data_IF_834434460526
#
_entry.id   IF_834434460526
#
_cell.length_a   1.000
_cell.length_b   1.000
_cell.length_c   1.000
_cell.angle_alpha   90.00
_cell.angle_beta   90.00
_cell.angle_gamma   90.00
#
_symmetry.space_group_name_H-M   'P 1'
#
loop_
_entity.id
_entity.type
_entity.pdbx_description
1 polymer ?
#
# COMPACT_ATOMS: atom_id res chain seq x y z
N UNK A 1 17.50 6.83 -29.60
CA UNK A 1 18.28 6.27 -28.29
C UNK A 1 16.93 5.76 -27.38
N UNK A 2 16.73 4.33 -27.54
CA UNK A 2 15.62 3.67 -26.67
C UNK A 2 15.52 4.43 -24.97
N UNK A 3 14.96 5.31 -24.24
CA UNK A 3 15.19 5.46 -22.76
C UNK A 3 14.23 4.45 -22.33
N UNK A 4 15.31 3.44 -21.35
CA UNK A 4 14.60 2.58 -20.20
C UNK A 4 15.23 2.71 -19.07
N UNK A 5 13.93 2.12 -18.17
CA UNK A 5 14.66 1.79 -16.35
C UNK A 5 14.50 0.62 -16.01
N UNK A 6 15.11 -0.31 -14.85
CA UNK A 6 14.48 -1.47 -14.09
C UNK A 6 13.97 -1.21 -12.98
N UNK A 7 12.44 -1.68 -12.98
CA UNK A 7 12.24 -1.75 -11.10
C UNK A 7 12.08 -3.42 -11.18
N UNK A 8 12.55 -3.20 -10.37
CA UNK A 8 12.35 -4.50 -9.50
C UNK A 8 13.13 -6.24 -11.08
N UNK A 9 13.93 -5.59 -11.98
CA UNK A 9 14.43 -6.29 -13.05
C UNK A 9 13.23 -6.33 -14.01
N UNK A 10 12.27 -5.71 -14.09
CA UNK A 10 11.35 -5.56 -14.95
C UNK A 10 11.99 -4.43 -16.13
N UNK A 11 12.21 -4.40 -17.28
CA UNK A 11 12.34 -3.05 -18.07
C UNK A 11 11.54 -2.04 -18.23
N UNK A 12 11.33 -0.99 -18.05
CA UNK A 12 10.21 -0.33 -18.34
C UNK A 12 10.71 1.02 -19.39
N UNK A 13 10.05 1.35 -20.06
CA UNK A 13 10.49 2.39 -21.15
C UNK A 13 9.91 2.40 -22.97
N UNK A 14 10.68 2.53 -23.39
CA UNK A 14 10.47 2.82 -24.77
C UNK A 14 10.61 1.27 -25.61
N UNK A 15 9.42 0.48 -26.15
CA UNK A 15 9.39 -0.33 -26.93
C UNK A 15 8.78 -1.78 -25.81
N UNK A 16 9.28 -1.57 -24.08
CA UNK A 16 8.96 -2.47 -23.41
C UNK A 16 6.99 -2.52 -23.15
N UNK A 17 6.90 -3.80 -22.50
CA UNK A 17 5.13 -3.90 -22.15
C UNK A 17 5.25 -2.78 -21.14
N UNK A 18 3.97 -2.22 -21.07
CA UNK A 18 3.40 -1.65 -20.11
C UNK A 18 3.70 -2.05 -18.51
N UNK A 19 4.37 -1.28 -17.92
CA UNK A 19 3.96 -1.59 -16.54
C UNK A 19 2.86 -1.71 -15.39
N UNK A 20 2.35 -2.62 -14.88
CA UNK A 20 1.13 -2.69 -14.47
C UNK A 20 1.25 -2.49 -12.67
N UNK A 21 0.78 -1.20 -12.44
CA UNK A 21 0.54 -1.45 -10.79
C UNK A 21 -0.91 -1.30 -9.56
N UNK A 22 -1.55 -2.47 -9.33
CA UNK A 22 -2.39 -2.24 -8.40
C UNK A 22 -2.33 -1.74 -7.46
N UNK A 23 -3.03 -0.59 -7.43
CA UNK A 23 -3.36 0.56 -5.90
C UNK A 23 -4.02 -0.31 -5.22
N UNK A 24 -3.52 -1.31 -4.27
CA UNK A 24 -4.65 -1.83 -3.12
C UNK A 24 -4.56 -0.43 -1.84
N UNK A 25 -3.74 0.17 -2.29
CA UNK A 25 -3.83 1.22 -1.03
C UNK A 25 -4.22 1.06 0.34
N UNK A 26 -5.47 1.58 0.72
CA UNK A 26 -6.10 0.90 1.91
C UNK A 26 -7.30 -0.23 1.82
N UNK A 27 -8.10 -0.39 1.09
CA UNK A 27 -8.81 -1.46 0.24
C UNK A 27 -8.58 -2.47 1.45
N UNK A 28 -7.84 -2.64 1.83
CA UNK A 28 -7.68 -3.91 2.76
C UNK A 28 -8.35 -3.50 4.06
N UNK A 29 -8.85 -2.31 4.43
CA UNK A 29 -9.46 -1.69 6.02
C UNK A 29 -8.31 -2.71 6.78
N UNK A 30 -7.35 -2.61 7.28
CA UNK A 30 -6.47 -2.90 8.28
C UNK A 30 -6.41 -4.56 8.12
N UNK A 31 -7.04 -4.89 7.35
CA UNK A 31 -7.36 -6.84 7.20
C UNK A 31 -6.06 -7.43 6.86
N UNK A 32 -4.99 -8.17 7.02
CA UNK A 32 -4.12 -8.54 6.28
C UNK A 32 -4.69 -9.87 5.76
N UNK A 33 -5.29 -10.44 6.05
CA UNK A 33 -6.29 -11.36 5.32
C UNK A 33 -6.51 -11.58 3.96
N UNK A 34 -7.34 -9.75 3.73
CA UNK A 34 -8.58 -9.11 3.35
C UNK A 34 -6.93 -8.53 2.14
N UNK A 35 -5.68 -8.21 2.23
CA UNK A 35 -4.34 -7.37 1.84
C UNK A 35 -3.92 -8.91 0.99
N UNK A 36 -3.53 -10.03 1.22
CA UNK A 36 -3.55 -11.22 0.63
C UNK A 36 -4.59 -11.62 -0.36
N UNK A 37 -5.74 -11.37 -0.09
CA UNK A 37 -6.24 -11.58 -1.10
C UNK A 37 -6.45 -10.59 -2.63
N UNK A 38 -6.31 -9.25 -2.06
CA UNK A 38 -6.19 -8.02 -3.13
C UNK A 38 -4.98 -8.08 -3.91
N UNK A 39 -3.49 -8.89 -2.87
CA UNK A 39 -2.63 -9.29 -4.06
C UNK A 39 -2.87 -10.76 -4.57
N UNK A 40 -3.38 -11.74 -4.26
CA UNK A 40 -4.03 -12.74 -5.56
C UNK A 40 -4.35 -12.15 -6.20
N UNK A 41 -5.60 -11.28 -6.33
CA UNK A 41 -6.56 -10.84 -7.38
C UNK A 41 -5.74 -9.97 -8.47
N UNK A 42 -4.15 -9.04 -8.34
CA UNK A 42 -3.72 -8.48 -8.55
C UNK A 42 -2.44 -9.53 -9.59
N UNK A 43 -2.21 -10.60 -9.04
CA UNK A 43 -1.19 -11.47 -9.62
C UNK A 43 -2.33 -12.74 -10.57
N UNK A 44 -3.42 -12.94 -10.13
CA UNK A 44 -4.31 -13.30 -11.47
C UNK A 44 -4.98 -12.47 -12.86
N UNK A 45 -4.59 -11.09 -12.25
CA UNK A 45 -4.09 -9.80 -13.41
C UNK A 45 -3.37 -9.42 -14.11
N UNK A 46 -2.66 -10.67 -13.65
CA UNK A 46 -0.95 -10.16 -14.41
C UNK A 46 -0.67 -8.78 -14.04
N UNK A 47 -0.74 -8.21 -13.30
CA UNK A 47 0.13 -6.78 -12.66
C UNK A 47 1.71 -7.25 -12.17
N UNK A 48 2.15 -6.47 -12.49
CA UNK A 48 3.67 -6.35 -12.17
C UNK A 48 3.69 -6.16 -10.94
N UNK A 49 3.24 -5.24 -10.14
CA UNK A 49 3.74 -4.77 -8.63
C UNK A 49 2.30 -4.28 -8.13
N UNK A 50 2.13 -4.19 -6.43
CA UNK A 50 1.16 -3.97 -5.96
C UNK A 50 1.79 -3.10 -4.85
N UNK A 51 0.87 -1.90 -4.81
CA UNK A 51 1.00 -0.48 -4.41
C UNK A 51 0.22 -0.18 -2.83
N UNK A 52 0.55 -0.10 -1.52
CA UNK A 52 0.00 0.16 -0.39
C UNK A 52 -0.07 1.73 0.22
N UNK A 53 -0.40 2.04 1.08
CA UNK A 53 -0.17 3.59 1.11
C UNK A 53 0.34 3.35 2.96
N UNK A 54 1.36 4.01 3.19
CA UNK A 54 1.48 3.85 4.63
C UNK A 54 1.85 5.82 5.44
N UNK A 55 1.19 5.75 6.81
CA UNK A 55 0.84 6.92 7.12
C UNK A 55 1.53 6.85 8.41
N UNK A 56 1.79 7.93 9.22
CA UNK A 56 1.64 7.94 10.70
C UNK A 56 0.62 9.28 10.96
N UNK A 57 -0.37 8.80 11.26
CA UNK A 57 -2.03 9.26 11.21
C UNK A 57 -2.02 10.47 12.19
N UNK A 58 -1.30 10.52 13.75
CA UNK A 58 -0.77 11.61 13.78
C UNK A 58 -0.39 12.73 13.27
N UNK A 59 0.70 12.42 11.94
CA UNK A 59 1.53 13.36 11.94
C UNK A 59 0.34 13.67 10.06
N UNK A 60 0.14 13.22 9.81
CA UNK A 60 -0.77 13.40 8.78
C UNK A 60 -2.33 13.99 8.92
N UNK A 61 -2.89 14.13 10.11
CA UNK A 61 -4.12 14.00 10.13
C UNK A 61 -4.12 15.56 10.29
N UNK A 62 -4.83 16.75 9.70
CA UNK A 62 -4.94 17.57 10.70
C UNK A 62 -5.55 17.94 11.53
N UNK A 63 -4.89 18.31 12.48
CA UNK A 63 -5.63 18.68 14.17
C UNK A 63 -6.94 19.15 14.21
N UNK A 64 -8.04 19.81 13.11
CA UNK A 64 -9.39 19.94 13.35
C UNK A 64 -10.13 19.08 12.54
N UNK A 65 -9.22 18.11 11.93
CA UNK A 65 -10.07 16.78 11.22
C UNK A 65 -10.13 15.90 12.36
N UNK A 66 -9.29 15.60 13.20
CA UNK A 66 -9.03 14.24 14.65
C UNK A 66 -10.26 13.77 14.97
N UNK A 67 -11.33 14.88 15.30
CA UNK A 67 -12.25 14.51 15.86
C UNK A 67 -13.79 14.74 14.98
N UNK A 68 -13.53 14.89 13.91
CA UNK A 68 -14.76 14.89 12.78
C UNK A 68 -15.29 13.00 12.94
N UNK A 69 -16.65 13.13 13.14
CA UNK A 69 -16.81 11.79 13.36
C UNK A 69 -17.36 11.32 11.56
N UNK A 70 -16.95 10.34 10.71
CA UNK A 70 -16.69 9.83 9.55
C UNK A 70 -17.66 8.39 9.27
N UNK A 71 -18.37 7.96 8.64
CA UNK A 71 -18.69 6.65 8.42
C UNK A 71 -17.79 6.14 7.75
N UNK A 72 -17.89 4.38 8.35
CA UNK A 72 -16.31 4.09 8.32
C UNK A 72 -17.19 2.11 8.29
N UNK A 73 -16.36 1.14 7.89
CA UNK A 73 -16.44 -0.37 7.64
C UNK A 73 -16.37 -0.78 9.49
N UNK A 74 -15.96 0.45 10.42
CA UNK A 74 -16.55 -0.20 11.39
C UNK A 74 -17.37 0.62 12.41
N UNK A 75 -18.05 1.35 11.72
CA UNK A 75 -19.58 2.70 12.10
C UNK A 75 -18.86 4.27 12.27
N UNK A 76 -19.24 4.53 12.98
CA UNK A 76 -19.42 6.25 13.02
C UNK A 76 -18.20 6.03 14.16
N UNK A 77 -17.05 6.39 13.65
CA UNK A 77 -15.85 6.68 14.44
C UNK A 77 -15.27 8.07 14.49
N UNK A 78 -14.34 8.78 14.99
CA UNK A 78 -13.40 9.77 14.75
C UNK A 78 -12.45 9.61 13.36
N UNK A 79 -12.32 10.63 12.77
CA UNK A 79 -11.27 10.51 11.30
C UNK A 79 -9.73 9.98 12.11
N UNK A 80 -9.01 10.23 13.18
CA UNK A 80 -8.06 9.88 13.38
C UNK A 80 -7.95 8.21 13.80
N UNK A 81 -8.90 8.28 14.35
CA UNK A 81 -9.02 6.83 15.00
C UNK A 81 -9.22 5.78 13.47
N UNK A 82 -10.31 5.97 12.51
CA UNK A 82 -10.48 5.71 11.37
C UNK A 82 -8.93 5.05 10.70
N UNK A 83 -8.09 6.39 10.45
CA UNK A 83 -7.33 6.35 10.00
C UNK A 83 -6.33 5.52 10.82
N UNK A 84 -6.08 4.85 12.01
CA UNK A 84 -4.88 4.19 12.75
C UNK A 84 -5.45 2.69 12.29
N UNK A 85 -6.82 2.53 12.68
CA UNK A 85 -7.47 1.21 11.97
C UNK A 85 -7.10 0.45 10.83
N UNK A 86 -6.68 1.35 9.71
CA UNK A 86 -6.12 0.80 8.32
C UNK A 86 -4.91 0.66 8.27
N UNK A 87 -3.79 1.39 9.31
CA UNK A 87 -2.35 1.03 9.35
C UNK A 87 -1.90 -0.30 9.40
N UNK A 88 -0.95 -1.04 8.67
CA UNK A 88 -0.36 -1.63 9.25
C UNK A 88 0.98 -1.72 10.13
N UNK A 89 1.26 -2.87 11.21
CA UNK A 89 2.59 -2.35 11.67
C UNK A 89 3.71 -3.09 10.37
N UNK A 90 5.09 -2.96 11.86
CA UNK A 90 6.37 -3.84 10.75
C UNK A 90 5.73 -5.06 10.68
N UNK A 91 5.00 -6.20 11.65
CA UNK A 91 5.14 -7.58 11.33
C UNK A 91 4.36 -7.61 10.29
N UNK A 92 3.04 -7.09 10.20
CA UNK A 92 2.03 -7.20 9.20
C UNK A 92 2.95 -6.65 7.58
N UNK A 93 3.42 -6.04 7.40
CA UNK A 93 4.22 -5.79 6.41
C UNK A 93 5.66 -6.45 5.85
N UNK A 94 5.92 -7.22 7.13
CA UNK A 94 6.91 -8.63 7.10
C UNK A 94 5.97 -9.52 6.42
N UNK A 95 5.07 -9.82 6.98
CA UNK A 95 4.07 -10.88 5.81
C UNK A 95 3.69 -10.62 4.78
N UNK A 96 3.23 -9.17 4.31
CA UNK A 96 3.10 -8.71 2.49
C UNK A 96 4.46 -8.92 1.90
N UNK A 97 5.21 -8.91 2.87
CA UNK A 97 6.36 -9.14 1.88
C UNK A 97 7.19 -10.47 1.07
N UNK A 98 6.97 -11.22 2.73
CA UNK A 98 7.01 -12.84 2.38
C UNK A 98 5.46 -12.95 1.74
N UNK A 99 5.08 -12.83 1.51
CA UNK A 99 3.85 -13.09 0.46
C UNK A 99 3.86 -12.31 -1.29
N UNK A 100 4.07 -11.60 -1.21
CA UNK A 100 4.45 -11.41 -2.55
C UNK A 100 5.39 -11.86 -3.32
N UNK A 101 6.84 -12.31 -2.43
CA UNK A 101 7.66 -12.74 -2.92
C UNK A 101 7.22 -14.26 -3.00
N UNK A 102 6.76 -15.06 -2.36
CA UNK A 102 6.01 -16.29 -3.06
C UNK A 102 4.73 -16.04 -4.09
N UNK A 103 4.75 -15.26 -4.26
CA UNK A 103 3.28 -14.77 -5.53
C UNK A 103 4.38 -14.08 -6.46
N UNK A 104 5.47 -13.99 -6.28
CA UNK A 104 6.80 -13.56 -7.56
C UNK A 104 6.09 -12.20 -7.73
N UNK A 105 6.27 -11.33 -6.84
CA UNK A 105 4.97 -9.91 -7.44
C UNK A 105 5.80 -8.78 -6.61
N UNK A 106 5.98 -7.59 -7.53
CA UNK A 106 6.43 -6.89 -6.60
C UNK A 106 5.82 -5.88 -5.59
N UNK A 107 6.17 -5.68 -4.42
CA UNK A 107 5.23 -4.98 -3.85
C UNK A 107 6.28 -3.49 -3.47
N UNK A 108 5.48 -2.67 -3.10
CA UNK A 108 6.10 -0.79 -2.56
C UNK A 108 4.31 -0.15 -1.81
N UNK A 109 5.17 0.97 -0.97
CA UNK A 109 4.04 1.94 -0.78
C UNK A 109 4.14 3.29 -0.77
N UNK A 110 3.10 4.18 -0.87
CA UNK A 110 3.85 5.27 -0.97
C UNK A 110 3.60 5.94 0.75
N UNK A 111 4.83 6.58 1.09
CA UNK A 111 5.13 7.45 2.41
C UNK A 111 4.36 8.47 2.25
N UNK A 112 3.18 8.82 3.51
CA UNK A 112 2.63 10.26 3.19
C UNK A 112 3.24 11.11 4.30
N UNK A 113 4.38 10.97 4.97
CA UNK A 113 5.43 11.66 5.97
C UNK A 113 6.74 11.26 6.15
N UNK A 114 7.70 11.69 6.79
CA UNK A 114 8.81 11.48 6.92
C UNK A 114 9.21 10.51 7.61
N UNK A 115 8.48 10.20 8.77
CA UNK A 115 8.37 8.59 9.62
C UNK A 115 7.65 7.82 8.90
N UNK A 116 6.75 7.24 7.76
CA UNK A 116 6.38 6.49 6.91
C UNK A 116 7.74 6.19 5.99
N UNK A 117 8.52 7.15 5.49
CA UNK A 117 9.94 6.75 4.63
C UNK A 117 10.97 5.70 5.55
N UNK A 118 11.23 6.87 6.81
CA UNK A 118 12.14 5.57 7.87
C UNK A 118 11.78 4.78 7.48
N UNK A 119 10.14 4.16 8.16
CA UNK A 119 9.50 3.55 8.53
C UNK A 119 9.65 2.24 7.22
N UNK A 120 9.39 2.33 5.91
CA UNK A 120 9.79 1.88 4.55
C UNK A 120 10.77 1.72 4.44
N UNK A 121 12.25 2.03 4.57
CA UNK A 121 13.67 2.10 4.02
C UNK A 121 14.19 0.56 4.52
#
# INVERSE_FOLDING_TARGET
>A
MSRSISIGGIPVGDGCPVFIIAEIGINHNGDLSLAKKLIDIAVGAGCNAVKFQKRTPEACVPAEERNKIRETPWGRINYLEYRKRLEFNEQDYGEISDYCQKQNIIWFASSWDVESVSFLD
#
